data_IF_640668572208
#
_entry.id   IF_640668572208
#
_cell.length_a   1.000
_cell.length_b   1.000
_cell.length_c   1.000
_cell.angle_alpha   90.00
_cell.angle_beta   90.00
_cell.angle_gamma   90.00
#
_symmetry.space_group_name_H-M   'P 1'
#
loop_
_entity.id
_entity.type
_entity.pdbx_description
1 polymer ?
#
# COMPACT_ATOMS: atom_id res chain seq x y z
N UNK A 1 -17.67 7.60 -1.93
CA UNK A 1 -16.81 6.53 -1.70
C UNK A 1 -17.72 5.55 -2.18
N UNK A 2 -19.00 5.06 -0.97
CA UNK A 2 -19.48 3.96 -0.69
C UNK A 2 -20.62 3.59 -1.70
N UNK A 3 -21.20 4.68 -2.37
CA UNK A 3 -22.16 5.06 -3.41
C UNK A 3 -21.29 4.08 -4.93
N UNK A 4 -19.97 4.78 -5.13
CA UNK A 4 -19.18 4.17 -6.23
C UNK A 4 -18.81 2.74 -5.72
N UNK A 5 -18.90 2.63 -4.77
CA UNK A 5 -18.20 1.27 -4.52
C UNK A 5 -19.37 -0.06 -4.86
N UNK A 6 -20.80 0.67 -4.58
CA UNK A 6 -21.82 0.15 -4.52
C UNK A 6 -22.32 -0.21 -6.12
N UNK A 7 -21.79 0.84 -7.12
CA UNK A 7 -21.89 0.61 -8.02
C UNK A 7 -20.83 -0.17 -9.18
N UNK A 8 -19.49 -0.23 -8.72
CA UNK A 8 -18.70 -1.45 -8.79
C UNK A 8 -19.32 -2.54 -8.56
N UNK A 9 -19.87 -2.90 -7.40
CA UNK A 9 -20.32 -4.31 -7.12
C UNK A 9 -21.14 -5.14 -7.97
N UNK A 10 -22.00 -4.37 -8.48
CA UNK A 10 -22.75 -4.55 -9.59
C UNK A 10 -21.83 -5.14 -10.84
N UNK A 11 -20.94 -4.91 -11.41
CA UNK A 11 -20.41 -5.92 -12.66
C UNK A 11 -18.92 -6.44 -11.66
N UNK A 12 -18.46 -6.16 -10.43
CA UNK A 12 -17.22 -6.74 -10.14
C UNK A 12 -17.54 -7.31 -8.52
N UNK A 13 -18.02 -8.80 -8.26
CA UNK A 13 -18.43 -9.39 -7.22
C UNK A 13 -17.77 -9.63 -5.88
N UNK A 14 -17.79 -9.06 -4.70
CA UNK A 14 -16.55 -9.42 -3.55
C UNK A 14 -15.81 -10.74 -3.69
N UNK A 15 -15.28 -11.02 -3.28
CA UNK A 15 -14.05 -12.03 -3.79
C UNK A 15 -12.69 -12.30 -2.79
N UNK A 16 -12.59 -13.02 -2.54
CA UNK A 16 -10.99 -12.96 -1.31
C UNK A 16 -9.89 -12.78 -2.07
N UNK A 17 -9.82 -13.11 -3.11
CA UNK A 17 -8.77 -12.96 -3.94
C UNK A 17 -8.57 -11.62 -4.88
N UNK A 18 -9.58 -10.58 -4.72
CA UNK A 18 -9.80 -9.31 -5.06
C UNK A 18 -9.03 -8.58 -4.07
N UNK A 19 -7.99 -7.55 -4.72
CA UNK A 19 -7.51 -6.94 -3.77
C UNK A 19 -7.75 -5.21 -4.35
N UNK A 20 -8.19 -4.28 -3.83
CA UNK A 20 -8.19 -2.61 -3.94
C UNK A 20 -6.97 -1.87 -3.58
N UNK A 21 -6.20 -1.52 -4.68
CA UNK A 21 -4.76 -0.55 -3.98
C UNK A 21 -5.74 0.48 -4.18
N UNK A 22 -5.53 1.65 -3.00
CA UNK A 22 -5.63 2.88 -3.09
C UNK A 22 -4.81 4.03 -2.38
N UNK A 23 -4.82 5.44 -2.00
CA UNK A 23 -3.91 5.86 -0.99
C UNK A 23 -4.85 5.68 0.38
N UNK A 24 -3.76 6.31 1.47
CA UNK A 24 -4.17 6.14 2.81
C UNK A 24 -5.22 6.69 3.45
N UNK A 25 -6.15 7.83 2.26
CA UNK A 25 -6.98 8.15 2.42
C UNK A 25 -8.45 7.62 3.19
N UNK A 26 -9.02 8.06 4.66
CA UNK A 26 -9.39 7.47 5.28
C UNK A 26 -11.20 7.44 4.60
N UNK A 27 -11.29 8.57 3.62
CA UNK A 27 -12.79 7.94 3.25
C UNK A 27 -13.10 6.85 2.39
N UNK A 28 -11.81 6.38 1.53
CA UNK A 28 -12.25 5.66 0.82
C UNK A 28 -12.03 3.64 1.82
N UNK A 29 -10.75 4.31 2.60
CA UNK A 29 -11.03 3.06 3.96
C UNK A 29 -11.85 2.40 4.78
N UNK A 30 -12.77 3.42 4.90
CA UNK A 30 -13.77 3.61 5.94
C UNK A 30 -15.08 2.92 5.37
N UNK A 31 -15.30 2.97 4.15
CA UNK A 31 -16.14 2.58 3.17
C UNK A 31 -15.90 1.32 2.20
N UNK A 32 -14.63 1.11 1.85
CA UNK A 32 -14.50 -0.08 1.58
C UNK A 32 -15.17 -1.63 1.68
N UNK A 33 -14.67 -1.62 3.24
CA UNK A 33 -15.34 -2.80 4.11
C UNK A 33 -16.55 -2.95 4.41
N UNK A 34 -17.66 -1.90 4.16
CA UNK A 34 -18.91 -1.88 3.90
C UNK A 34 -19.39 -2.72 2.80
N UNK A 35 -18.69 -2.55 1.73
CA UNK A 35 -19.13 -2.97 0.83
C UNK A 35 -18.60 -4.25 0.13
N UNK A 36 -16.98 -4.46 0.17
CA UNK A 36 -16.49 -5.53 -0.10
C UNK A 36 -15.67 -6.02 0.74
N UNK A 37 -16.30 -6.99 1.98
CA UNK A 37 -15.95 -7.82 2.96
C UNK A 37 -14.65 -8.48 3.10
N UNK A 38 -14.44 -9.35 1.91
CA UNK A 38 -13.66 -10.39 1.27
C UNK A 38 -12.36 -9.59 0.70
N UNK A 39 -12.82 -8.87 -0.14
CA UNK A 39 -11.54 -8.03 -0.89
C UNK A 39 -10.67 -7.16 0.17
N UNK A 40 -9.43 -7.57 0.04
CA UNK A 40 -8.08 -7.24 0.27
C UNK A 40 -8.12 -5.38 0.43
N UNK A 41 -7.28 -5.04 1.02
CA UNK A 41 -7.21 -3.84 0.94
C UNK A 41 -5.81 -3.04 1.33
N UNK A 42 -4.79 -2.92 0.21
CA UNK A 42 -3.34 -2.69 0.07
C UNK A 42 -3.35 -0.82 -0.30
N UNK A 43 -2.38 -0.55 0.29
CA UNK A 43 -2.02 0.89 -0.06
C UNK A 43 -1.09 1.48 -1.20
N UNK A 44 -1.59 1.94 -2.00
CA UNK A 44 -0.87 2.30 -3.32
C UNK A 44 0.58 2.77 -3.14
N UNK A 45 1.77 2.10 -3.39
CA UNK A 45 3.13 2.93 -3.03
C UNK A 45 3.32 3.76 -3.39
N UNK A 46 2.77 4.03 -4.67
CA UNK A 46 3.19 5.56 -5.11
C UNK A 46 2.90 6.60 -4.49
N UNK A 47 1.37 6.42 -4.02
CA UNK A 47 0.90 6.96 -3.15
C UNK A 47 1.50 7.73 -1.72
N UNK A 48 1.76 6.69 -0.98
CA UNK A 48 3.02 6.61 0.24
C UNK A 48 4.37 6.96 0.00
N UNK A 49 4.73 7.16 -0.89
CA UNK A 49 6.40 7.65 -1.96
C UNK A 49 5.81 8.95 -1.65
N UNK A 50 4.69 9.56 -2.50
CA UNK A 50 4.46 10.76 -2.62
C UNK A 50 4.22 11.64 -1.02
N UNK A 51 3.35 11.09 -0.38
CA UNK A 51 3.04 11.50 1.13
C UNK A 51 4.33 11.71 1.82
N UNK A 52 5.62 10.73 1.57
CA UNK A 52 6.48 10.76 2.37
C UNK A 52 7.28 12.42 2.07
N UNK A 53 7.64 12.29 0.48
CA UNK A 53 7.73 13.50 -0.18
C UNK A 53 7.36 14.61 0.75
N UNK A 54 6.13 14.61 0.57
CA UNK A 54 5.37 16.52 0.44
C UNK A 54 5.32 16.60 1.92
N UNK A 55 4.98 15.37 3.03
CA UNK A 55 4.72 15.84 4.22
C UNK A 55 5.74 15.81 5.15
N UNK A 56 6.73 14.21 4.71
CA UNK A 56 7.87 14.11 5.80
C UNK A 56 9.41 15.01 5.10
N UNK A 57 9.01 15.48 3.98
CA UNK A 57 9.92 16.55 3.04
C UNK A 57 11.43 15.12 2.81
N UNK A 58 11.41 13.91 2.81
CA UNK A 58 12.40 13.22 2.25
C UNK A 58 12.42 12.88 0.98
N UNK A 59 13.55 12.76 0.60
CA UNK A 59 13.67 12.15 -0.75
C UNK A 59 14.42 11.27 -0.93
N UNK A 60 15.47 11.03 -0.29
CA UNK A 60 17.05 10.15 -0.09
C UNK A 60 16.11 9.08 0.26
N UNK A 61 15.31 8.85 1.24
CA UNK A 61 15.05 7.55 1.40
C UNK A 61 13.78 6.87 0.89
N UNK A 62 13.14 7.48 -0.38
CA UNK A 62 12.28 7.14 -1.28
C UNK A 62 12.88 6.26 -2.20
N UNK A 63 13.98 5.40 -2.33
CA UNK A 63 14.58 4.36 -3.12
C UNK A 63 14.68 3.79 -2.05
N UNK A 64 14.86 3.48 -1.09
CA UNK A 64 14.99 2.35 -0.12
C UNK A 64 13.22 2.24 0.06
N UNK A 65 12.92 2.67 0.38
CA UNK A 65 11.25 2.44 0.96
C UNK A 65 10.31 1.83 -0.47
N UNK A 66 10.78 2.13 -1.23
CA UNK A 66 10.35 1.48 -2.48
C UNK A 66 10.68 0.58 -3.07
N UNK A 67 12.22 0.32 -2.80
CA UNK A 67 13.02 -1.30 -2.64
C UNK A 67 12.42 -2.29 -1.24
N UNK A 68 12.13 -1.85 -0.08
CA UNK A 68 11.18 -2.42 0.76
C UNK A 68 9.84 -2.87 0.49
N UNK A 69 8.92 -1.88 -0.29
CA UNK A 69 8.19 -2.79 -0.24
C UNK A 69 7.88 -3.64 -1.36
N UNK A 70 8.93 -3.96 -2.63
CA UNK A 70 8.93 -4.99 -3.07
C UNK A 70 9.49 -6.54 -2.88
N UNK A 71 10.10 -6.49 -1.68
CA UNK A 71 10.82 -7.41 -0.80
C UNK A 71 9.66 -8.78 -1.13
N UNK A 72 10.39 -9.68 -1.63
CA UNK A 72 9.67 -11.19 -1.50
C UNK A 72 9.82 -11.32 -0.38
N UNK A 73 11.05 -11.16 0.13
CA UNK A 73 11.46 -12.24 1.78
C UNK A 73 11.17 -11.43 2.44
N UNK A 74 10.59 -11.42 3.74
CA UNK A 74 10.44 -11.17 5.31
C UNK A 74 11.88 -10.92 5.88
N UNK A 75 12.86 -11.32 5.65
CA UNK A 75 14.45 -10.71 6.11
C UNK A 75 14.99 -9.59 5.13
N UNK A 76 14.63 -9.47 3.98
CA UNK A 76 14.77 -8.22 3.10
C UNK A 76 14.22 -7.07 3.23
N UNK A 77 12.81 -7.40 3.52
CA UNK A 77 11.73 -6.46 4.47
C UNK A 77 12.65 -5.98 5.33
N UNK A 78 12.79 -6.31 6.65
CA UNK A 78 13.51 -5.91 7.65
C UNK A 78 14.56 -5.41 7.35
N UNK A 79 15.32 -5.38 7.18
CA UNK A 79 16.91 -5.42 6.91
C UNK A 79 16.82 -3.64 6.26
N UNK A 80 16.15 -3.68 5.03
CA UNK A 80 15.57 -2.60 4.27
C UNK A 80 15.18 -1.27 5.73
N UNK A 81 13.87 -1.84 6.07
CA UNK A 81 13.13 -1.27 7.19
C UNK A 81 14.04 -0.63 8.50
N UNK A 82 15.15 -1.52 8.86
CA UNK A 82 16.17 -1.21 9.80
C UNK A 82 17.06 -0.13 8.97
N UNK A 83 17.28 -0.20 7.66
CA UNK A 83 18.32 0.91 7.28
C UNK A 83 17.63 2.36 7.28
N UNK A 84 16.00 2.22 6.95
CA UNK A 84 15.17 3.25 6.88
C UNK A 84 15.29 4.14 8.28
N UNK A 85 15.25 3.01 9.91
CA UNK A 85 14.89 3.92 10.91
C UNK A 85 15.82 4.36 11.38
N UNK A 86 17.44 3.77 11.15
CA UNK A 86 18.44 4.22 10.84
C UNK A 86 18.88 5.78 10.28
N UNK A 87 18.38 5.74 9.46
CA UNK A 87 18.48 6.97 8.66
C UNK A 87 17.41 8.38 9.46
N UNK A 88 15.57 7.72 9.57
CA UNK A 88 15.03 8.85 9.96
C UNK A 88 13.98 7.80 10.40
N UNK A 89 13.91 8.00 11.91
CA UNK A 89 12.85 7.09 12.79
C UNK A 89 11.59 7.91 12.73
N UNK A 90 11.43 8.67 12.33
CA UNK A 90 10.07 9.46 11.99
C UNK A 90 9.74 9.11 10.57
N UNK A 91 10.29 8.52 10.16
CA UNK A 91 9.71 7.87 8.43
C UNK A 91 9.52 6.58 8.68
N UNK A 92 10.34 5.76 9.62
CA UNK A 92 9.78 4.29 9.72
C UNK A 92 8.80 4.03 10.42
N UNK A 93 8.63 5.37 11.68
CA UNK A 93 7.51 5.06 12.44
C UNK A 93 5.97 5.58 11.59
N UNK A 94 6.37 6.02 10.48
CA UNK A 94 5.29 6.63 9.70
C UNK A 94 4.71 5.40 8.93
N UNK A 95 5.40 4.81 8.40
CA UNK A 95 6.04 3.86 7.66
C UNK A 95 4.77 2.23 7.98
N UNK A 96 5.44 2.52 9.12
CA UNK A 96 5.12 1.29 10.26
C UNK A 96 3.36 1.75 10.95
N UNK A 97 3.00 3.05 11.14
CA UNK A 97 1.69 3.33 11.47
C UNK A 97 0.70 3.30 9.81
N UNK A 98 1.08 3.65 8.84
CA UNK A 98 0.54 3.33 7.84
C UNK A 98 0.27 1.69 7.24
N UNK A 99 0.42 0.44 7.97
CA UNK A 99 0.24 -0.79 8.34
C UNK A 99 1.31 -1.45 7.33
N UNK A 100 2.23 -1.59 7.57
CA UNK A 100 3.22 -2.71 6.55
C UNK A 100 2.59 -3.49 6.01
N UNK A 101 1.25 -4.71 6.29
CA UNK A 101 0.84 -5.51 5.66
C UNK A 101 -0.40 -5.01 4.63
N UNK A 102 -0.41 -3.45 4.62
CA UNK A 102 -1.10 -2.62 2.96
C UNK A 102 -0.52 -2.66 2.46
N UNK A 103 0.88 -1.98 2.37
CA UNK A 103 2.19 -1.74 1.41
C UNK A 103 3.33 -2.50 1.10
N UNK A 104 4.00 -3.49 2.14
CA UNK A 104 5.10 -4.15 1.31
C UNK A 104 4.73 -5.45 0.75
N UNK A 105 5.10 -6.38 -0.08
CA UNK A 105 4.56 -7.33 -1.18
C UNK A 105 4.80 -8.42 -0.26
N UNK A 106 5.72 -9.05 0.79
CA UNK A 106 5.73 -10.18 1.47
C UNK A 106 4.75 -9.93 2.57
N UNK A 107 4.30 -9.20 3.14
CA UNK A 107 3.61 -9.00 4.09
C UNK A 107 2.07 -9.00 3.78
N UNK A 108 1.25 -8.91 2.75
CA UNK A 108 0.14 -8.05 1.82
C UNK A 108 -0.52 -9.69 1.92
N UNK A 109 -1.48 -9.38 2.34
CA UNK A 109 -2.40 -11.08 1.83
C UNK A 109 -3.33 -10.89 1.06
N UNK A 110 -3.22 -11.53 -0.17
CA UNK A 110 -4.18 -11.24 -1.42
C UNK A 110 -3.25 -11.24 -2.55
N UNK A 111 -3.63 -11.68 -3.31
CA UNK A 111 -2.69 -11.54 -4.86
C UNK A 111 -2.43 -10.14 -5.36
N UNK A 112 -1.45 -9.55 -5.67
CA UNK A 112 -1.16 -8.55 -5.87
C UNK A 112 -0.84 -9.09 -7.43
N UNK A 113 -1.46 -9.42 -8.12
CA UNK A 113 -1.06 -9.75 -9.90
C UNK A 113 -0.52 -8.69 -9.96
N UNK A 114 1.07 -8.52 -10.14
CA UNK A 114 1.70 -7.87 -11.08
C UNK A 114 1.14 -7.78 -12.62
N UNK A 115 -0.06 -6.61 -12.56
CA UNK A 115 -0.42 -5.80 -13.86
C UNK A 115 0.70 -5.47 -14.57
N UNK A 116 1.91 -5.84 -15.00
CA UNK A 116 2.53 -5.98 -16.14
C UNK A 116 1.58 -5.26 -17.44
N UNK A 117 0.90 -4.11 -16.98
CA UNK A 117 0.67 -3.52 -18.69
C UNK A 117 1.47 -2.23 -18.42
N UNK A 118 2.25 -2.42 -19.16
CA UNK A 118 3.27 -0.94 -20.10
C UNK A 118 1.92 0.10 -20.22
N UNK A 119 1.63 0.57 -19.37
CA UNK A 119 0.58 2.31 -19.30
C UNK A 119 1.72 3.19 -19.15
N UNK A 120 2.23 3.92 -19.82
CA UNK A 120 2.80 5.37 -20.07
C UNK A 120 1.73 5.90 -18.98
N UNK A 121 1.98 6.79 -17.74
CA UNK A 121 1.14 7.71 -17.52
C UNK A 121 0.84 9.09 -18.44
#
# INVERSE_FOLDING_TARGET
WEWFLRQLHVVIEDDYNLAFISDINQSIGNKLPIVYQRASHGICIHHLLNNVISHLHVKDLVGLIAKASKAYRLADFQKLMTDVCKNRADVAKYLLEADVRKWARCLFVGYRYDIRKTNPA
#
